data_IF_088038270939
#
_entry.id   IF_088038270939
#
_cell.length_a   1.000
_cell.length_b   1.000
_cell.length_c   1.000
_cell.angle_alpha   90.00
_cell.angle_beta   90.00
_cell.angle_gamma   90.00
#
_symmetry.space_group_name_H-M   'P 1'
#
loop_
_entity.id
_entity.type
_entity.pdbx_description
1 polymer ?
#
# COMPACT_ATOMS: atom_id res chain seq x y z
N UNK A 1 7.38 -9.87 -14.31
CA UNK A 1 7.17 -10.30 -12.78
C UNK A 1 6.05 -10.61 -12.64
N UNK A 2 5.55 -11.41 -12.42
CA UNK A 2 3.95 -11.71 -12.02
C UNK A 2 3.34 -10.56 -10.92
N UNK A 3 2.34 -10.19 -11.30
CA UNK A 3 1.59 -9.39 -10.11
C UNK A 3 0.44 -10.23 -9.92
N UNK A 4 -0.59 -10.84 -8.60
CA UNK A 4 -1.52 -10.57 -8.29
C UNK A 4 -2.64 -9.72 -7.41
N UNK A 5 -3.55 -10.00 -8.07
CA UNK A 5 -4.68 -8.98 -7.38
C UNK A 5 -5.68 -10.36 -6.71
N UNK A 6 -6.08 -9.79 -5.63
CA UNK A 6 -7.09 -10.26 -5.29
C UNK A 6 -8.23 -9.11 -4.82
N UNK A 7 -9.43 -9.53 -5.35
CA UNK A 7 -10.57 -8.28 -5.86
C UNK A 7 -11.94 -9.52 -5.86
N UNK A 8 -13.11 -8.42 -5.12
CA UNK A 8 -14.45 -8.81 -5.28
C UNK A 8 -14.96 -7.56 -5.85
N UNK A 9 -14.11 -6.43 -6.18
CA UNK A 9 -14.92 -5.17 -6.94
C UNK A 9 -14.16 -4.84 -8.25
N UNK A 10 -14.81 -5.50 -9.47
CA UNK A 10 -14.05 -5.99 -10.73
C UNK A 10 -14.05 -4.43 -11.39
N UNK A 11 -15.17 -3.26 -11.08
CA UNK A 11 -14.87 -1.99 -11.54
C UNK A 11 -13.75 -0.94 -10.89
N UNK A 12 -13.50 -1.25 -9.63
CA UNK A 12 -12.22 -0.64 -9.05
C UNK A 12 -10.80 -0.74 -9.31
N UNK A 13 -10.84 -2.43 -10.34
CA UNK A 13 -9.71 -3.40 -10.21
C UNK A 13 -9.52 -3.04 -11.74
N UNK A 14 -10.47 -2.71 -12.54
CA UNK A 14 -10.29 -2.37 -13.73
C UNK A 14 -9.76 -1.15 -14.13
N UNK A 15 -10.00 -0.05 -13.32
CA UNK A 15 -9.06 1.10 -13.14
C UNK A 15 -7.84 0.85 -12.76
N UNK A 16 -7.66 0.45 -11.76
CA UNK A 16 -6.41 -0.22 -11.26
C UNK A 16 -5.27 -0.76 -12.10
N UNK A 17 -5.99 -1.54 -12.75
CA UNK A 17 -5.05 -2.29 -14.02
C UNK A 17 -4.97 -1.03 -14.89
N UNK A 18 -5.46 -0.23 -15.06
CA UNK A 18 -5.31 0.85 -15.94
C UNK A 18 -4.31 1.80 -15.67
N UNK A 19 -4.14 2.01 -14.81
CA UNK A 19 -3.07 2.69 -14.12
C UNK A 19 -1.60 1.43 -13.93
N UNK A 20 -1.59 0.44 -13.26
CA UNK A 20 -0.82 -0.72 -13.20
C UNK A 20 0.01 -0.84 -15.12
N UNK A 21 -1.00 -0.78 -15.60
CA UNK A 21 -0.65 -0.63 -17.22
C UNK A 21 0.04 0.42 -17.80
N UNK A 22 -0.20 1.74 -16.92
CA UNK A 22 0.69 2.74 -17.47
C UNK A 22 2.22 2.82 -17.00
N UNK A 23 1.80 3.00 -15.39
CA UNK A 23 3.13 2.95 -14.82
C UNK A 23 3.89 1.71 -14.47
N UNK A 24 3.52 0.46 -14.79
CA UNK A 24 4.36 -0.58 -14.31
C UNK A 24 3.90 -1.69 -15.67
N UNK A 25 4.28 -0.83 -16.96
CA UNK A 25 4.21 -1.75 -18.03
C UNK A 25 4.96 -3.40 -18.18
N UNK A 26 5.78 -3.36 -17.12
CA UNK A 26 7.18 -4.52 -17.10
C UNK A 26 6.02 -5.50 -16.47
N UNK A 27 4.84 -5.16 -15.54
CA UNK A 27 3.98 -6.17 -14.97
C UNK A 27 2.88 -6.84 -15.76
N UNK A 28 3.31 -7.52 -16.78
CA UNK A 28 2.37 -7.60 -18.10
C UNK A 28 1.77 -9.86 -18.07
N UNK A 29 2.14 -9.92 -16.64
CA UNK A 29 1.62 -11.46 -15.95
C UNK A 29 0.83 -10.95 -14.98
N UNK A 30 -0.51 -11.07 -15.51
CA UNK A 30 -1.29 -10.44 -14.26
C UNK A 30 -2.39 -11.33 -13.70
N UNK A 31 -2.21 -12.22 -12.60
CA UNK A 31 -3.18 -13.05 -12.24
C UNK A 31 -4.61 -12.40 -10.86
N UNK A 32 -5.41 -13.06 -11.33
CA UNK A 32 -6.60 -12.53 -10.69
C UNK A 32 -7.54 -13.16 -9.58
N UNK A 33 -7.20 -12.88 -8.31
CA UNK A 33 -8.24 -14.22 -7.52
C UNK A 33 -9.45 -13.56 -7.44
N UNK A 34 -10.31 -14.00 -7.42
CA UNK A 34 -12.06 -13.53 -7.42
C UNK A 34 -12.99 -14.68 -7.59
N UNK A 35 -13.77 -14.26 -7.05
CA UNK A 35 -15.34 -15.19 -6.79
C UNK A 35 -15.67 -15.05 -9.03
N UNK A 36 -15.70 -16.26 -9.43
CA UNK A 36 -16.16 -16.55 -10.41
C UNK A 36 -17.03 -15.32 -11.28
N UNK A 37 -18.21 -15.21 -10.43
CA UNK A 37 -19.04 -13.88 -10.54
C UNK A 37 -18.24 -12.45 -10.98
N UNK A 38 -17.25 -12.57 -10.33
CA UNK A 38 -16.35 -11.04 -10.49
C UNK A 38 -16.02 -11.24 -11.70
N UNK A 39 -15.03 -12.48 -11.96
CA UNK A 39 -14.03 -12.49 -12.91
C UNK A 39 -15.05 -12.49 -14.44
N UNK A 40 -15.74 -13.26 -14.09
CA UNK A 40 -17.34 -12.89 -15.19
C UNK A 40 -17.62 -11.28 -15.82
N UNK A 41 -17.50 -10.79 -14.91
CA UNK A 41 -17.67 -8.98 -14.83
C UNK A 41 -16.86 -8.27 -15.31
N UNK A 42 -15.25 -8.81 -15.06
CA UNK A 42 -14.23 -8.14 -14.98
C UNK A 42 -13.56 -7.37 -16.60
N UNK A 43 -13.90 -6.51 -17.31
CA UNK A 43 -13.62 -5.81 -17.97
C UNK A 43 -12.21 -5.59 -17.91
N UNK A 44 -11.17 -6.12 -18.33
CA UNK A 44 -9.81 -5.73 -17.69
C UNK A 44 -8.88 -5.07 -19.06
N UNK A 45 -8.28 -3.90 -19.05
CA UNK A 45 -7.45 -3.40 -19.88
C UNK A 45 -6.48 -4.01 -20.38
N UNK A 46 -6.14 -5.09 -19.73
CA UNK A 46 -5.42 -5.70 -19.97
C UNK A 46 -5.17 -7.46 -20.14
N UNK A 47 -4.70 -8.42 -20.62
CA UNK A 47 -5.15 -9.71 -20.46
C UNK A 47 -4.51 -10.27 -18.88
N UNK A 48 -5.08 -10.79 -18.27
CA UNK A 48 -5.32 -11.28 -16.88
C UNK A 48 -5.78 -12.84 -16.87
N UNK A 49 -5.41 -13.74 -16.21
CA UNK A 49 -5.54 -15.20 -15.78
C UNK A 49 -6.34 -15.18 -14.32
N UNK A 50 -7.28 -15.33 -14.54
CA UNK A 50 -8.96 -15.00 -13.67
C UNK A 50 -8.56 -16.87 -12.98
N UNK A 51 -8.64 -16.39 -11.67
CA UNK A 51 -8.21 -17.98 -10.63
C UNK A 51 -9.51 -18.08 -9.83
N UNK A 52 -10.75 -18.64 -9.99
CA UNK A 52 -11.82 -18.52 -9.45
C UNK A 52 -11.66 -19.17 -7.94
N UNK A 53 -12.32 -18.37 -6.87
CA UNK A 53 -12.05 -18.53 -5.59
C UNK A 53 -12.24 -20.08 -4.85
N UNK A 54 -13.43 -20.19 -6.04
CA UNK A 54 -14.11 -21.86 -6.02
C UNK A 54 -12.87 -23.07 -6.12
N UNK A 55 -12.23 -22.41 -7.14
CA UNK A 55 -11.65 -23.27 -7.69
C UNK A 55 -9.82 -23.68 -6.57
N UNK A 56 -10.00 -23.21 -5.37
CA UNK A 56 -9.10 -23.05 -4.79
C UNK A 56 -9.51 -23.49 -3.36
N UNK A 57 -10.51 -23.59 -3.23
CA UNK A 57 -11.01 -23.81 -1.72
C UNK A 57 -12.28 -25.38 -2.00
N UNK A 58 -13.06 -25.44 -2.89
CA UNK A 58 -13.45 -26.35 -3.29
C UNK A 58 -15.48 -25.95 -3.46
N UNK A 59 -16.49 -26.30 -3.74
CA UNK A 59 -17.52 -25.85 -3.63
C UNK A 59 -18.22 -25.02 -2.97
N UNK A 60 -17.74 -25.52 -1.50
CA UNK A 60 -18.18 -24.92 -0.08
C UNK A 60 -17.45 -23.33 0.30
N UNK A 61 -16.70 -23.22 -0.36
CA UNK A 61 -16.29 -21.77 -0.21
C UNK A 61 -16.66 -21.01 -0.11
N UNK A 62 -17.48 -20.87 -0.78
CA UNK A 62 -18.23 -19.55 -0.97
C UNK A 62 -18.73 -19.41 0.70
N UNK A 63 -19.46 -20.19 0.95
CA UNK A 63 -20.14 -20.18 2.74
C UNK A 63 -19.05 -20.04 3.44
N UNK A 64 -18.03 -20.68 3.89
CA UNK A 64 -16.81 -21.16 4.58
C UNK A 64 -16.02 -19.55 4.33
N UNK A 65 -16.10 -18.84 3.18
CA UNK A 65 -15.53 -17.45 3.43
C UNK A 65 -16.19 -16.43 3.64
N UNK A 66 -17.98 -16.90 3.26
CA UNK A 66 -18.34 -15.61 3.54
C UNK A 66 -18.44 -15.34 5.60
N UNK A 67 -18.41 -16.91 6.01
CA UNK A 67 -18.12 -16.68 7.71
C UNK A 67 -17.29 -15.70 8.28
N UNK A 68 -16.02 -15.73 7.52
CA UNK A 68 -14.99 -15.30 7.77
C UNK A 68 -14.86 -13.39 7.90
N UNK A 69 -14.15 -12.85 8.90
CA UNK A 69 -13.52 -11.58 8.78
C UNK A 69 -12.79 -11.33 7.36
N UNK A 70 -12.65 -9.51 7.51
CA UNK A 70 -11.80 -9.69 5.93
C UNK A 70 -10.36 -10.03 6.08
N UNK A 71 -9.58 -9.84 7.37
CA UNK A 71 -8.38 -10.18 7.25
C UNK A 71 -8.31 -11.70 7.51
N UNK A 72 -9.05 -12.60 8.23
CA UNK A 72 -8.94 -14.29 8.10
C UNK A 72 -9.24 -14.24 6.53
N UNK A 73 -10.41 -13.94 5.77
CA UNK A 73 -10.36 -14.27 4.47
C UNK A 73 -9.45 -14.08 3.29
N UNK A 74 -8.75 -12.79 3.56
CA UNK A 74 -7.88 -12.73 2.82
C UNK A 74 -6.17 -13.66 2.59
N UNK A 75 -6.52 -13.64 4.30
CA UNK A 75 -4.78 -14.60 4.71
C UNK A 75 -5.60 -15.81 3.97
N UNK A 76 -6.36 -16.77 4.30
CA UNK A 76 -6.89 -18.03 3.73
C UNK A 76 -6.90 -17.69 2.19
N UNK A 77 -7.58 -17.44 1.25
CA UNK A 77 -7.06 -17.10 -0.14
C UNK A 77 -5.57 -16.76 -0.79
N UNK A 78 -5.16 -16.10 0.01
CA UNK A 78 -3.39 -15.78 -0.48
C UNK A 78 -2.72 -17.51 -0.05
N UNK A 79 -2.66 -17.64 1.15
CA UNK A 79 -2.42 -19.16 1.10
C UNK A 79 -2.75 -20.10 0.50
N UNK A 80 -4.39 -20.14 0.50
CA UNK A 80 -4.75 -21.35 -0.89
C UNK A 80 -4.06 -20.91 -1.95
N UNK A 81 -4.34 -19.72 -2.23
CA UNK A 81 -3.22 -19.37 -4.16
C UNK A 81 -1.90 -20.00 -4.00
N UNK A 82 -0.93 -19.52 -2.62
CA UNK A 82 0.50 -20.09 -2.87
C UNK A 82 0.78 -21.18 -2.67
N UNK A 83 -0.47 -22.21 -2.11
CA UNK A 83 -0.73 -24.01 -2.35
C UNK A 83 -0.87 -24.13 -3.87
N UNK A 84 -1.46 -23.72 -4.21
CA UNK A 84 -2.16 -24.10 -5.45
C UNK A 84 -1.27 -24.39 -6.70
N UNK A 85 0.36 -23.57 -6.67
CA UNK A 85 1.53 -23.55 -7.65
C UNK A 85 0.71 -23.31 -8.66
N UNK A 86 -0.29 -22.08 -8.34
CA UNK A 86 -0.65 -21.28 -9.86
C UNK A 86 -0.10 -19.60 -9.76
N UNK A 87 0.93 -19.70 -8.97
CA UNK A 87 1.91 -18.50 -9.08
C UNK A 87 2.85 -18.99 -8.95
N UNK A 88 3.82 -17.90 -9.37
CA UNK A 88 5.49 -17.63 -9.28
C UNK A 88 5.96 -18.23 -7.63
N UNK A 89 7.76 -18.39 -8.00
CA UNK A 89 8.24 -18.32 -6.65
C UNK A 89 8.28 -16.91 -5.86
N UNK A 90 8.62 -15.94 -6.80
CA UNK A 90 8.26 -14.98 -6.21
C UNK A 90 7.54 -14.03 -7.09
N UNK A 91 6.16 -13.41 -6.61
CA UNK A 91 5.41 -12.41 -7.35
C UNK A 91 4.78 -11.34 -6.58
N UNK A 92 4.36 -10.05 -7.14
CA UNK A 92 3.93 -9.43 -6.56
C UNK A 92 2.29 -9.47 -6.36
N UNK A 93 1.99 -9.24 -4.74
CA UNK A 93 0.41 -9.24 -4.60
C UNK A 93 0.31 -7.90 -3.79
N UNK A 94 -0.94 -7.89 -4.51
CA UNK A 94 -1.53 -6.77 -4.46
C UNK A 94 -3.15 -6.75 -4.23
N UNK A 95 -3.64 -5.59 -3.61
CA UNK A 95 -5.06 -5.75 -3.77
C UNK A 95 -5.91 -4.68 -4.54
N UNK A 96 -7.09 -4.41 -5.29
CA UNK A 96 -7.67 -4.39 -6.20
C UNK A 96 -7.81 -2.84 -5.82
N UNK A 97 -7.23 -1.82 -4.91
CA UNK A 97 -7.54 -0.61 -4.97
C UNK A 97 -5.71 0.32 -4.27
N UNK A 98 -4.74 -0.59 -4.72
CA UNK A 98 -3.33 -0.41 -4.83
C UNK A 98 -2.94 0.75 -6.11
N UNK A 99 -3.29 1.84 -6.45
CA UNK A 99 -2.95 2.42 -8.04
C UNK A 99 -1.26 3.23 -7.98
N UNK A 100 -0.48 2.67 -8.88
CA UNK A 100 0.86 3.50 -8.60
C UNK A 100 0.47 5.01 -9.17
N UNK A 101 1.45 5.39 -9.05
CA UNK A 101 0.87 7.37 -9.04
C UNK A 101 2.12 7.69 -10.38
N UNK A 102 3.09 6.97 -10.31
CA UNK A 102 4.21 7.47 -10.94
C UNK A 102 5.22 6.07 -11.60
N UNK A 103 5.95 6.32 -12.98
CA UNK A 103 6.75 4.88 -13.23
C UNK A 103 7.59 4.42 -12.04
N UNK A 104 6.88 2.81 -12.15
CA UNK A 104 7.67 1.92 -11.22
C UNK A 104 8.54 0.97 -11.45
N UNK A 105 9.85 0.94 -11.36
CA UNK A 105 10.59 -0.20 -12.22
C UNK A 105 10.44 -1.69 -10.53
N UNK A 106 10.99 -2.28 -11.34
CA UNK A 106 10.85 -3.95 -10.55
C UNK A 106 11.70 -3.69 -9.48
N UNK A 107 12.93 -3.17 -9.39
CA UNK A 107 13.61 -2.35 -8.72
C UNK A 107 13.32 -2.17 -7.43
N UNK A 108 12.16 -1.43 -7.50
CA UNK A 108 11.28 -0.94 -6.40
C UNK A 108 10.73 -2.49 -5.52
N UNK A 109 10.70 -3.33 -5.86
CA UNK A 109 10.13 -4.46 -5.32
C UNK A 109 11.28 -5.62 -4.99
N UNK A 110 11.81 -5.51 -5.69
CA UNK A 110 13.44 -6.50 -5.76
C UNK A 110 14.55 -5.73 -6.49
N UNK A 111 15.59 -6.60 -5.11
CA UNK A 111 16.88 -5.39 -4.73
C UNK A 111 18.08 -6.98 -4.95
N UNK A 112 18.71 -6.97 -5.91
CA UNK A 112 19.97 -8.26 -6.23
C UNK A 112 19.09 -9.56 -5.51
N UNK A 113 17.83 -9.95 -6.16
CA UNK A 113 17.07 -11.23 -6.19
C UNK A 113 16.15 -11.42 -4.16
N UNK A 114 16.58 -10.05 -3.43
CA UNK A 114 15.85 -9.85 -2.38
C UNK A 114 14.38 -8.95 -2.43
N UNK A 115 13.68 -9.37 -1.64
CA UNK A 115 12.16 -8.83 -1.31
C UNK A 115 12.50 -7.54 -0.29
N UNK A 116 12.15 -6.19 -1.07
CA UNK A 116 12.08 -4.89 -0.48
C UNK A 116 10.44 -4.84 0.64
N UNK A 117 10.93 -5.09 1.54
CA UNK A 117 9.89 -4.64 2.42
C UNK A 117 9.09 -3.34 2.91
N UNK A 118 8.34 -2.54 2.80
CA UNK A 118 7.58 -1.70 3.59
C UNK A 118 7.24 -1.75 4.30
N UNK A 119 7.66 -0.76 5.92
CA UNK A 119 6.92 -1.07 6.87
C UNK A 119 6.61 0.57 7.45
N UNK A 120 5.41 0.37 8.01
CA UNK A 120 4.97 1.78 8.60
C UNK A 120 5.14 2.08 10.18
N UNK A 121 4.98 1.02 11.10
CA UNK A 121 5.61 1.23 12.48
C UNK A 121 5.95 -0.30 13.23
N UNK A 122 6.45 -0.22 14.61
CA UNK A 122 6.24 -1.18 15.64
C UNK A 122 4.96 -2.18 16.13
N UNK A 123 4.33 -3.03 15.65
CA UNK A 123 3.11 -3.42 16.61
C UNK A 123 2.94 -4.02 18.08
N UNK A 124 4.23 -2.98 18.33
CA UNK A 124 3.95 -3.53 20.14
C UNK A 124 3.55 -2.23 20.42
N UNK A 125 3.04 -0.79 19.54
CA UNK A 125 2.67 -0.10 19.87
C UNK A 125 1.50 0.42 19.16
N UNK A 126 0.79 -0.77 18.88
CA UNK A 126 -0.53 -0.36 18.16
C UNK A 126 -1.79 -0.92 19.82
N UNK A 127 -2.25 0.20 19.60
CA UNK A 127 -3.21 0.06 21.16
C UNK A 127 -4.73 0.10 20.69
N UNK A 128 -5.16 0.62 19.34
CA UNK A 128 -6.63 -0.14 19.14
C UNK A 128 -7.03 -1.56 19.07
N UNK A 129 -8.05 -1.65 19.18
CA UNK A 129 -8.88 -3.21 19.24
C UNK A 129 -10.18 -3.04 18.99
N UNK A 130 -10.56 -2.27 18.10
CA UNK A 130 -11.98 -1.77 17.11
C UNK A 130 -12.25 -2.52 16.14
N UNK A 131 -11.45 -2.74 15.47
CA UNK A 131 -11.75 -3.55 13.87
C UNK A 131 -11.26 -4.89 13.64
N UNK A 132 -11.47 -5.19 12.99
CA UNK A 132 -10.99 -6.76 12.38
C UNK A 132 -9.52 -6.53 11.85
N UNK A 133 -8.95 -5.15 11.01
CA UNK A 133 -8.02 -5.09 11.23
C UNK A 133 -7.02 -4.99 12.14
N UNK A 134 -7.64 -4.34 13.24
CA UNK A 134 -6.82 -4.36 14.38
C UNK A 134 -6.80 -5.44 15.40
N UNK A 135 -7.64 -5.86 15.41
CA UNK A 135 -7.70 -7.72 15.68
C UNK A 135 -6.14 -8.22 14.98
N UNK A 136 -6.28 -8.31 13.94
CA UNK A 136 -5.27 -8.88 13.03
C UNK A 136 -3.67 -8.27 13.27
N UNK A 137 -3.47 -6.75 13.73
CA UNK A 137 -2.62 -6.38 14.09
C UNK A 137 -1.85 -6.77 15.10
N UNK A 138 -3.02 -7.26 16.50
CA UNK A 138 -2.81 -7.83 17.66
C UNK A 138 -2.27 -9.15 17.50
N UNK A 139 -2.87 -10.12 16.70
CA UNK A 139 -2.73 -11.52 16.15
C UNK A 139 -1.47 -11.39 15.97
N UNK A 140 -0.88 -10.84 14.97
CA UNK A 140 0.36 -11.01 14.31
C UNK A 140 1.83 -10.29 15.13
N UNK A 141 1.52 -9.65 16.10
CA UNK A 141 2.35 -9.20 17.02
C UNK A 141 2.20 -10.66 18.09
N UNK A 142 1.41 -10.86 18.48
CA UNK A 142 1.27 -12.16 19.28
C UNK A 142 2.24 -13.42 18.72
N UNK A 143 1.79 -13.82 17.69
CA UNK A 143 2.09 -14.71 16.96
C UNK A 143 4.00 -14.57 16.70
N UNK A 144 4.45 -13.28 15.97
CA UNK A 144 5.38 -12.88 15.30
C UNK A 144 6.77 -12.86 16.95
N UNK A 145 5.97 -12.33 18.33
CA UNK A 145 6.74 -12.39 19.43
C UNK A 145 7.13 -13.67 19.76
N UNK A 146 5.98 -14.57 19.73
CA UNK A 146 6.05 -15.99 19.96
C UNK A 146 7.37 -16.67 19.22
N UNK A 147 7.31 -16.49 18.07
CA UNK A 147 8.44 -16.93 17.13
C UNK A 147 9.17 -16.26 17.44
N UNK A 148 9.72 -15.37 17.97
CA UNK A 148 11.32 -14.71 17.84
C UNK A 148 11.29 -13.75 16.97
N UNK A 149 10.61 -13.39 16.27
CA UNK A 149 10.56 -12.59 15.23
C UNK A 149 10.16 -10.81 15.50
N UNK A 150 10.68 -10.38 14.53
CA UNK A 150 10.77 -8.64 14.81
C UNK A 150 9.20 -7.99 14.11
N UNK A 151 8.26 -7.53 14.62
CA UNK A 151 7.08 -7.31 14.69
C UNK A 151 6.93 -5.89 13.76
N UNK A 152 7.54 -5.62 12.82
CA UNK A 152 7.37 -4.12 12.20
C UNK A 152 5.82 -4.38 11.02
N UNK A 153 5.25 -3.42 11.54
CA UNK A 153 4.06 -3.72 10.19
C UNK A 153 4.26 -3.56 8.71
N UNK A 154 3.73 -4.30 8.33
CA UNK A 154 4.14 -4.33 6.26
C UNK A 154 2.93 -4.06 5.98
N UNK A 155 1.99 -3.58 6.83
CA UNK A 155 0.35 -3.43 6.13
C UNK A 155 0.15 -1.50 5.22
N UNK A 156 1.01 -1.68 4.37
CA UNK A 156 1.55 -0.54 3.72
C UNK A 156 0.34 0.49 2.64
N UNK A 157 -0.47 -1.38 2.43
CA UNK A 157 -1.32 -0.47 1.44
C UNK A 157 -1.04 -0.34 -0.22
N UNK A 158 0.28 -1.25 -0.33
CA UNK A 158 1.08 -0.99 -1.28
C UNK A 158 1.11 -2.55 -1.94
N UNK A 159 1.62 -2.51 -3.46
CA UNK A 159 2.22 -4.14 -4.16
C UNK A 159 3.32 -4.26 -2.77
N UNK A 160 3.27 -5.38 -2.38
CA UNK A 160 4.20 -6.22 -2.34
C UNK A 160 4.87 -7.63 -2.83
N UNK A 161 6.22 -7.46 -2.91
CA UNK A 161 6.71 -8.87 -3.40
C UNK A 161 6.68 -10.09 -2.29
N UNK A 162 6.41 -11.26 -2.89
CA UNK A 162 5.81 -12.09 -2.24
C UNK A 162 6.73 -13.67 -2.33
N UNK A 163 7.65 -14.30 -1.47
CA UNK A 163 8.05 -15.18 -1.73
C UNK A 163 7.28 -16.25 -1.75
N UNK A 164 6.91 -17.36 -2.49
CA UNK A 164 5.66 -18.21 -2.01
C UNK A 164 6.19 -19.28 -0.85
N UNK A 165 7.68 -19.84 -0.78
CA UNK A 165 7.78 -20.19 0.26
C UNK A 165 8.04 -19.96 1.47
N UNK A 166 8.23 -18.63 2.01
CA UNK A 166 7.91 -18.04 3.23
C UNK A 166 6.95 -17.99 3.68
N UNK A 167 6.02 -17.45 3.00
CA UNK A 167 4.54 -17.23 2.48
C UNK A 167 3.69 -18.44 3.64
N UNK A 168 4.22 -19.38 2.58
CA UNK A 168 3.89 -21.15 3.54
C UNK A 168 4.16 -21.28 4.50
N UNK A 169 5.70 -21.28 4.61
CA UNK A 169 5.93 -21.45 5.73
C UNK A 169 5.74 -20.59 7.15
N UNK A 170 5.61 -19.36 7.07
CA UNK A 170 4.92 -18.54 7.83
C UNK A 170 3.34 -18.57 8.63
N UNK A 171 2.94 -19.18 7.63
CA UNK A 171 1.42 -19.58 7.88
C UNK A 171 1.75 -21.12 8.57
N UNK A 172 2.42 -22.28 8.21
CA UNK A 172 2.45 -23.12 8.65
C UNK A 172 2.99 -23.38 10.25
N UNK A 173 3.90 -22.08 10.09
CA UNK A 173 4.08 -21.54 11.90
C UNK A 173 3.14 -21.14 12.80
N UNK A 174 2.28 -20.25 12.13
CA UNK A 174 1.10 -20.14 13.00
C UNK A 174 0.03 -21.10 13.20
N UNK A 175 0.11 -21.41 11.74
CA UNK A 175 -1.11 -22.75 12.05
C UNK A 175 -0.50 -24.02 13.29
N UNK A 176 0.25 -23.83 13.91
CA UNK A 176 0.98 -24.86 14.91
C UNK A 176 0.54 -24.48 16.13
N UNK A 177 0.37 -22.96 16.09
CA UNK A 177 0.00 -21.92 17.35
C UNK A 177 -1.59 -21.78 17.63
N UNK A 178 -2.44 -21.76 16.88
CA UNK A 178 -3.84 -21.48 16.76
C UNK A 178 -4.47 -21.92 15.33
N UNK A 179 -5.87 -22.36 14.95
CA UNK A 179 -6.69 -22.35 14.37
C UNK A 179 -6.98 -21.28 13.79
N UNK A 180 -6.88 -20.17 13.80
CA UNK A 180 -7.27 -18.66 13.98
C UNK A 180 -6.61 -18.46 13.07
N UNK A 181 -7.21 -17.66 11.54
CA UNK A 181 -6.35 -17.22 10.56
C UNK A 181 -6.93 -15.84 10.25
N UNK A 182 -6.71 -15.17 11.49
CA UNK A 182 -6.87 -13.55 11.19
C UNK A 182 -5.74 -12.71 11.85
N UNK A 183 -4.99 -13.06 10.54
CA UNK A 183 -3.63 -12.42 10.42
C UNK A 183 -3.33 -11.24 9.39
N UNK A 184 -2.39 -10.30 10.01
CA UNK A 184 -2.00 -9.92 8.49
C UNK A 184 -0.61 -10.55 7.97
N UNK A 185 -1.16 -10.98 6.50
CA UNK A 185 -0.36 -11.79 5.61
C UNK A 185 0.84 -10.79 5.55
N UNK A 186 1.10 -10.10 5.50
CA UNK A 186 2.44 -9.25 5.03
C UNK A 186 3.36 -8.73 5.97
N UNK A 187 2.98 -8.85 7.30
CA UNK A 187 3.36 -8.49 8.55
C UNK A 187 3.82 -9.83 8.81
N UNK A 188 2.96 -10.75 8.95
CA UNK A 188 3.19 -12.27 9.34
C UNK A 188 5.24 -12.49 8.80
N UNK A 189 4.47 -12.57 6.95
CA UNK A 189 4.94 -13.29 5.98
C UNK A 189 6.69 -12.32 6.32
N UNK A 190 6.80 -10.95 6.39
CA UNK A 190 7.93 -10.10 6.18
C UNK A 190 8.74 -10.54 7.42
N UNK A 191 8.42 -10.25 8.41
CA UNK A 191 9.33 -10.63 9.89
C UNK A 191 9.53 -11.55 10.26
N UNK A 192 8.92 -12.87 9.61
CA UNK A 192 9.05 -14.13 9.25
C UNK A 192 10.16 -14.53 8.58
N UNK A 193 10.34 -13.86 7.43
CA UNK A 193 10.63 -14.25 6.42
C UNK A 193 12.58 -13.99 6.73
N UNK A 194 12.58 -12.21 7.31
CA UNK A 194 13.90 -11.18 7.91
C UNK A 194 14.41 -12.64 8.89
N UNK A 195 13.82 -13.21 9.77
CA UNK A 195 14.08 -13.76 10.57
C UNK A 195 14.83 -15.26 10.28
N UNK A 196 14.10 -15.70 9.25
CA UNK A 196 14.29 -17.23 9.09
C UNK A 196 14.69 -17.53 7.62
N UNK A 197 14.81 -16.24 6.98
CA UNK A 197 15.51 -16.31 5.51
C UNK A 197 16.28 -15.07 4.81
N UNK A 198 17.19 -14.36 6.08
CA UNK A 198 17.36 -12.85 6.18
C UNK A 198 18.20 -12.61 4.78
N UNK A 199 18.57 -14.09 4.22
CA UNK A 199 19.08 -13.28 2.32
C UNK A 199 18.25 -13.26 1.57
N UNK A 200 16.70 -13.32 1.81
CA UNK A 200 15.79 -13.39 0.67
C UNK A 200 14.98 -11.72 1.07
N UNK A 201 15.60 -10.64 2.22
CA UNK A 201 14.98 -9.83 2.63
C UNK A 201 16.14 -8.89 2.36
N UNK A 202 15.54 -7.91 1.94
CA UNK A 202 16.43 -6.53 2.07
C UNK A 202 16.08 -5.52 3.60
N UNK A 203 16.71 -4.63 4.30
CA UNK A 203 16.33 -3.88 5.28
C UNK A 203 15.03 -2.82 5.07
N UNK A 204 13.73 -3.27 5.86
CA UNK A 204 12.87 -2.48 5.65
C UNK A 204 13.29 -1.15 5.30
N UNK A 205 12.06 -0.85 4.17
CA UNK A 205 12.05 1.00 4.33
C UNK A 205 10.61 1.30 4.24
N UNK A 206 10.30 2.95 4.42
CA UNK A 206 8.98 3.53 4.75
C UNK A 206 8.34 3.59 3.75
N UNK A 207 7.20 2.78 4.28
CA UNK A 207 5.72 2.74 3.26
C UNK A 207 5.79 4.35 2.15
N UNK A 208 5.44 4.42 1.19
CA UNK A 208 5.23 5.36 0.26
C UNK A 208 3.95 5.83 -0.23
N UNK A 209 2.41 5.09 0.58
CA UNK A 209 1.65 5.17 -0.06
C UNK A 209 0.98 6.48 0.89
N UNK A 210 0.40 7.15 -0.75
CA UNK A 210 -1.02 7.87 -0.28
C UNK A 210 -2.37 7.81 0.26
N UNK A 211 -3.44 8.65 0.72
CA UNK A 211 -4.57 8.08 1.72
C UNK A 211 -4.44 7.21 2.47
N UNK A 212 -3.80 6.24 2.74
CA UNK A 212 -3.68 5.82 3.93
C UNK A 212 -3.70 6.30 5.18
N UNK A 213 -4.34 6.11 6.07
CA UNK A 213 -4.63 6.88 7.44
C UNK A 213 -3.00 6.73 8.19
N UNK A 214 -2.38 8.43 8.04
CA UNK A 214 -1.21 8.01 8.31
C UNK A 214 -0.83 9.02 9.62
N UNK A 215 -0.27 8.28 10.57
CA UNK A 215 0.40 9.23 11.63
C UNK A 215 1.47 9.72 11.58
N UNK A 216 1.69 10.60 10.64
CA UNK A 216 3.21 10.82 10.55
C UNK A 216 3.64 11.85 10.85
N UNK A 217 3.06 12.71 11.22
CA UNK A 217 3.93 13.92 12.31
C UNK A 217 4.44 13.77 13.24
N UNK A 218 4.37 12.40 13.87
CA UNK A 218 5.28 11.98 15.01
C UNK A 218 6.34 10.97 14.34
N UNK A 219 6.20 10.73 13.25
CA UNK A 219 7.04 9.57 12.63
C UNK A 219 8.24 10.11 11.83
N UNK A 220 9.95 9.54 12.00
CA UNK A 220 10.63 10.18 10.66
C UNK A 220 10.42 9.96 9.72
N UNK A 221 9.64 9.02 9.15
CA UNK A 221 8.83 8.89 7.93
C UNK A 221 7.92 9.62 7.07
N UNK A 222 8.76 10.65 6.91
CA UNK A 222 7.59 12.07 6.24
C UNK A 222 7.91 11.51 4.94
N UNK A 223 6.54 10.77 4.23
CA UNK A 223 6.78 11.18 3.06
C UNK A 223 6.43 12.58 2.31
N UNK A 224 6.97 12.81 1.89
CA UNK A 224 6.46 13.98 0.83
C UNK A 224 5.84 13.73 -0.35
N UNK A 225 5.54 14.61 -1.43
CA UNK A 225 4.76 14.62 -2.91
C UNK A 225 5.27 13.34 -3.62
N UNK A 226 7.20 13.86 -4.02
CA UNK A 226 7.72 13.37 -4.79
C UNK A 226 7.59 11.98 -4.74
N UNK A 227 7.82 11.46 -3.06
CA UNK A 227 8.04 10.31 -3.17
C UNK A 227 6.62 9.49 -2.46
N UNK A 228 5.59 10.01 -2.85
CA UNK A 228 4.54 8.87 -3.22
C UNK A 228 4.56 7.95 -4.14
N UNK A 229 4.69 6.62 -4.10
CA UNK A 229 4.64 6.11 -5.08
C UNK A 229 3.02 5.12 -5.67
N UNK A 230 2.22 4.94 -4.34
CA UNK A 230 1.01 4.59 -4.50
C UNK A 230 0.12 5.65 -4.10
N UNK A 231 -1.32 5.23 -4.72
CA UNK A 231 -2.41 5.58 -3.66
C UNK A 231 -2.98 3.94 -3.41
N UNK A 232 -3.89 4.55 -1.85
CA UNK A 232 -5.18 3.54 -1.28
C UNK A 232 -5.98 3.98 -1.64
N UNK A 233 -6.86 3.55 -2.70
CA UNK A 233 -7.94 3.99 -3.47
C UNK A 233 -9.11 4.00 -2.68
N UNK A 234 -9.94 5.33 -2.56
CA UNK A 234 -11.02 5.86 -1.76
C UNK A 234 -11.91 6.24 -2.85
N UNK A 235 -13.07 5.47 -2.88
CA UNK A 235 -14.09 6.58 -3.95
C UNK A 235 -14.38 7.67 -3.21
N UNK A 236 -15.35 7.87 -2.54
CA UNK A 236 -15.54 9.04 -1.42
C UNK A 236 -14.15 9.97 -1.69
N UNK A 237 -13.28 10.27 -2.09
CA UNK A 237 -12.34 10.97 -1.89
C UNK A 237 -12.89 11.95 -3.34
N UNK A 238 -12.97 11.27 -4.24
CA UNK A 238 -13.83 11.94 -5.67
C UNK A 238 -15.03 12.47 -5.95
N UNK A 239 -15.74 12.26 -4.66
CA UNK A 239 -17.03 13.13 -5.11
C UNK A 239 -17.18 14.47 -5.15
N UNK A 240 -17.89 14.96 -5.47
CA UNK A 240 -18.09 16.45 -5.39
C UNK A 240 -17.86 17.63 -4.15
N UNK A 241 -17.07 18.24 -3.76
CA UNK A 241 -16.79 18.46 -2.83
C UNK A 241 -15.94 18.01 -1.72
N UNK A 242 -15.70 16.94 -2.45
CA UNK A 242 -14.05 15.90 -1.72
C UNK A 242 -12.84 16.17 -1.72
N UNK A 243 -11.78 15.84 -1.40
CA UNK A 243 -10.28 16.02 -1.58
C UNK A 243 -10.15 16.21 -2.47
N UNK A 244 -10.20 15.00 -3.83
CA UNK A 244 -10.16 14.68 -4.88
C UNK A 244 -10.89 15.13 -6.40
N UNK A 245 -12.06 16.44 -5.41
CA UNK A 245 -12.84 16.36 -6.32
C UNK A 245 -12.30 17.32 -7.80
N UNK A 246 -13.46 16.77 -8.97
CA UNK A 246 -12.67 17.20 -10.28
C UNK A 246 -11.54 16.50 -11.19
N UNK A 247 -10.65 15.83 -9.83
CA UNK A 247 -10.11 14.56 -10.52
C UNK A 247 -10.90 13.21 -10.93
N UNK A 248 -10.56 12.41 -12.37
CA UNK A 248 -11.60 11.40 -12.87
C UNK A 248 -10.75 10.75 -11.96
N UNK A 249 -11.51 9.59 -11.63
CA UNK A 249 -10.93 7.97 -11.50
C UNK A 249 -10.16 7.18 -12.24
N UNK A 250 -10.97 7.33 -13.62
CA UNK A 250 -10.30 6.49 -14.65
C UNK A 250 -8.83 7.21 -14.89
N UNK A 251 -7.92 6.35 -15.52
CA UNK A 251 -6.43 6.88 -15.55
C UNK A 251 -6.74 7.50 -17.15
N UNK A 252 -6.66 8.79 -17.31
CA UNK A 252 -6.41 9.57 -18.62
C UNK A 252 -4.56 9.72 -18.96
N UNK A 253 -4.05 8.49 -19.80
CA UNK A 253 -2.52 8.76 -20.17
C UNK A 253 -1.99 10.03 -20.37
N UNK A 254 -2.42 10.69 -21.22
CA UNK A 254 -1.94 12.26 -21.29
C UNK A 254 -1.89 13.60 -20.29
N UNK A 255 -2.84 12.82 -19.16
CA UNK A 255 -2.64 14.08 -18.13
C UNK A 255 -2.59 12.89 -16.65
N UNK A 256 -2.27 11.91 -17.06
CA UNK A 256 -1.99 11.04 -15.37
C UNK A 256 -0.81 11.37 -14.72
N UNK A 257 0.30 11.71 -15.27
CA UNK A 257 1.07 12.38 -13.76
C UNK A 257 1.05 13.82 -13.61
N UNK A 258 -0.06 14.35 -14.26
CA UNK A 258 -0.27 15.66 -13.55
C UNK A 258 -1.74 15.46 -12.77
N UNK A 259 -2.21 14.63 -13.16
CA UNK A 259 -3.56 13.95 -12.21
C UNK A 259 -2.97 13.41 -10.96
N UNK A 260 -1.86 12.65 -10.94
CA UNK A 260 -1.49 12.23 -10.07
C UNK A 260 -0.65 13.11 -8.85
N UNK A 261 0.35 14.02 -9.38
CA UNK A 261 0.63 14.89 -8.78
C UNK A 261 -0.38 15.54 -8.03
N UNK A 262 -0.72 16.00 -8.59
CA UNK A 262 -2.23 16.85 -8.24
C UNK A 262 -2.19 15.86 -6.67
N UNK A 263 -3.51 14.76 -6.70
CA UNK A 263 -3.65 14.45 -5.70
C UNK A 263 -2.84 14.59 -4.91
N UNK A 264 -1.17 14.08 -4.92
CA UNK A 264 -0.22 13.92 -3.83
C UNK A 264 0.29 15.33 -3.36
N UNK A 265 -0.39 16.34 -4.19
CA UNK A 265 -0.19 17.66 -3.38
C UNK A 265 -1.55 18.41 -2.38
N UNK A 266 -2.66 18.08 -2.83
CA UNK A 266 -3.95 17.61 -1.87
C UNK A 266 -3.88 16.89 -1.00
N UNK A 267 -3.41 15.53 -0.78
CA UNK A 267 -3.16 15.02 0.08
C UNK A 267 -2.47 15.53 1.32
N UNK A 268 -1.22 16.17 0.90
CA UNK A 268 0.07 16.37 1.55
C UNK A 268 -0.63 17.48 2.08
N UNK A 269 -1.20 18.60 1.98
CA UNK A 269 -1.70 19.76 2.57
C UNK A 269 -2.91 19.01 3.26
N UNK A 270 -3.80 17.52 3.25
CA UNK A 270 -4.35 17.59 3.97
C UNK A 270 -3.95 17.01 5.47
N UNK A 271 -2.95 15.98 4.95
CA UNK A 271 -1.98 15.58 6.10
C UNK A 271 -1.49 16.56 6.75
N UNK A 272 -0.93 17.60 6.31
CA UNK A 272 -0.31 18.69 6.72
C UNK A 272 -1.12 19.09 8.29
N UNK A 273 -2.82 19.22 7.25
CA UNK A 273 -3.69 20.16 8.25
C UNK A 273 -4.15 18.95 9.34
N UNK A 274 -4.48 17.88 9.11
CA UNK A 274 -4.91 17.17 9.78
C UNK A 274 -3.88 16.64 11.12
N UNK A 275 -2.95 16.50 10.61
CA UNK A 275 -1.48 16.51 11.89
C UNK A 275 -2.14 17.17 13.04
N UNK A 276 -2.93 18.15 13.24
CA UNK A 276 -3.68 19.19 14.37
C UNK A 276 -4.25 18.46 14.82
N UNK A 277 -5.18 17.72 14.03
CA UNK A 277 -6.40 17.46 14.64
C UNK A 277 -6.50 16.26 15.88
N UNK A 278 -5.71 15.68 16.13
CA UNK A 278 -5.49 14.38 16.95
C UNK A 278 -4.66 13.24 16.89
N UNK A 279 -3.40 13.19 16.89
CA UNK A 279 -3.32 11.49 16.88
C UNK A 279 -3.86 10.99 18.53
N UNK A 280 -4.40 9.90 18.03
CA UNK A 280 -5.33 9.02 19.05
C UNK A 280 -3.62 8.48 19.83
N UNK A 281 -3.83 8.85 21.21
CA UNK A 281 -3.25 8.45 22.09
C UNK A 281 -2.78 6.88 21.86
N UNK A 282 -3.23 6.14 20.95
CA UNK A 282 -3.70 4.89 21.31
C UNK A 282 -2.25 4.09 19.99
N UNK A 283 -1.77 5.05 19.48
CA UNK A 283 -1.16 4.55 18.38
C UNK A 283 0.32 5.30 18.62
N UNK A 284 1.66 4.53 18.96
CA UNK A 284 2.67 4.44 19.79
C UNK A 284 3.45 4.70 18.32
N UNK A 285 4.72 5.79 18.69
CA UNK A 285 5.57 6.13 17.41
C UNK A 285 6.88 5.47 18.35
N UNK A 286 7.34 3.94 17.30
CA UNK A 286 8.32 3.58 18.04
C UNK A 286 9.55 4.56 18.15
N UNK A 287 9.29 5.41 17.57
CA UNK A 287 10.59 6.30 17.95
C UNK A 287 10.35 7.56 18.86
N UNK A 288 9.66 7.45 19.14
CA UNK A 288 9.40 8.63 20.52
C UNK A 288 9.08 7.86 22.37
N UNK A 289 9.53 6.52 21.70
CA UNK A 289 9.72 5.39 23.36
C UNK A 289 8.48 4.81 23.53
N UNK A 290 8.53 4.02 24.12
CA UNK A 290 7.55 3.53 25.08
C UNK A 290 6.31 4.52 25.93
N UNK A 291 5.61 4.35 25.39
CA UNK A 291 3.97 5.47 26.20
C UNK A 291 4.24 4.32 27.66
N UNK A 292 3.79 6.16 28.57
CA UNK A 292 4.41 6.31 29.94
C UNK A 292 5.77 6.49 30.68
N UNK A 293 6.59 6.31 30.07
CA UNK A 293 8.14 6.64 30.23
C UNK A 293 8.41 7.96 30.31
N UNK A 294 9.45 8.09 31.16
CA UNK A 294 9.99 9.66 31.27
C UNK A 294 10.44 10.08 30.33
N UNK A 295 11.41 9.17 29.38
CA UNK A 295 11.97 9.07 28.38
C UNK A 295 10.85 9.41 26.56
N UNK A 296 10.07 8.68 26.64
CA UNK A 296 8.98 8.54 26.17
C UNK A 296 8.06 10.17 26.10
N UNK A 297 7.84 10.39 27.42
CA UNK A 297 7.19 11.76 27.60
C UNK A 297 8.52 13.10 27.21
N UNK A 298 9.49 13.08 27.54
CA UNK A 298 10.54 14.28 26.99
C UNK A 298 10.58 14.19 25.61
N UNK A 299 10.82 13.14 24.93
CA UNK A 299 10.96 13.16 23.74
C UNK A 299 9.53 13.59 22.64
N UNK A 300 8.66 13.13 23.34
CA UNK A 300 7.15 13.91 22.78
C UNK A 300 7.41 15.05 23.01
N UNK A 301 7.17 15.72 24.07
CA UNK A 301 6.99 16.68 24.02
C UNK A 301 7.77 17.86 23.57
N UNK A 302 9.19 17.48 22.95
CA UNK A 302 10.57 17.65 22.30
C UNK A 302 9.84 17.93 20.98
N UNK A 303 9.76 16.64 20.30
CA UNK A 303 9.02 17.00 18.87
C UNK A 303 7.72 17.56 19.05
N UNK A 304 6.68 17.88 19.86
CA UNK A 304 5.50 18.50 19.93
C UNK A 304 5.95 20.35 19.84
N UNK A 305 6.98 20.62 20.39
CA UNK A 305 7.54 21.85 20.54
C UNK A 305 8.07 22.43 18.93
N UNK A 306 8.69 21.20 18.43
CA UNK A 306 9.27 21.52 17.07
C UNK A 306 8.69 21.37 15.48
N UNK A 307 7.02 20.73 15.92
CA UNK A 307 6.09 21.08 14.98
C UNK A 307 5.79 22.11 14.36
N UNK A 308 5.52 23.70 14.98
CA UNK A 308 5.05 24.82 14.67
C UNK A 308 6.53 24.88 13.23
N UNK A 309 7.86 25.29 13.68
CA UNK A 309 8.85 25.19 13.25
C UNK A 309 8.69 24.35 11.89
N UNK A 310 8.67 22.74 11.75
CA UNK A 310 9.00 22.18 10.87
C UNK A 310 8.01 22.14 9.65
N UNK A 311 6.67 22.32 10.31
CA UNK A 311 5.52 22.82 9.52
C UNK A 311 5.48 23.90 8.39
N UNK A 312 5.58 25.25 9.02
CA UNK A 312 5.88 26.51 8.33
C UNK A 312 7.59 26.18 7.83
N UNK A 313 8.41 25.46 7.49
CA UNK A 313 9.10 24.81 6.73
C UNK A 313 8.73 24.24 5.79
N UNK A 314 7.61 22.82 5.94
CA UNK A 314 7.55 22.22 4.98
C UNK A 314 6.06 22.90 4.23
N UNK A 315 5.22 23.69 4.63
CA UNK A 315 4.47 24.64 3.99
C UNK A 315 5.39 25.41 2.86
N UNK A 316 6.59 26.10 3.22
CA UNK A 316 6.97 26.63 1.93
C UNK A 316 8.00 25.58 1.27
N UNK A 317 8.54 25.03 1.56
CA UNK A 317 8.87 23.77 0.28
C UNK A 317 7.79 23.14 -0.29
N UNK A 318 6.54 23.39 0.40
CA UNK A 318 5.41 22.67 -0.38
C UNK A 318 5.17 23.78 -1.75
N UNK A 319 4.78 25.74 -1.30
CA UNK A 319 4.72 26.47 -1.92
C UNK A 319 5.65 26.24 -3.23
N UNK A 320 6.72 26.73 -3.12
CA UNK A 320 7.96 26.29 -3.90
C UNK A 320 7.89 25.40 -4.81
N UNK A 321 7.45 24.10 -4.84
CA UNK A 321 7.63 23.04 -5.09
C UNK A 321 6.00 23.14 -6.21
N UNK A 322 5.35 23.55 -6.13
CA UNK A 322 3.61 23.88 -6.75
C UNK A 322 3.97 24.80 -7.43
N UNK A 323 4.95 25.87 -7.16
CA UNK A 323 4.87 27.15 -8.31
C UNK A 323 5.94 26.04 -9.32
N UNK A 324 7.20 25.39 -8.88
CA UNK A 324 8.02 25.02 -9.70
C UNK A 324 7.32 24.25 -10.96
N UNK A 325 6.44 23.62 -10.29
CA UNK A 325 5.22 22.38 -11.29
C UNK A 325 4.20 23.27 -11.79
N UNK A 326 4.05 23.75 -11.33
CA UNK A 326 2.94 25.22 -12.65
C UNK A 326 4.00 25.73 -13.70
N UNK A 327 5.27 26.01 -12.98
CA UNK A 327 6.24 26.21 -14.22
C UNK A 327 6.39 25.69 -15.46
N UNK A 328 6.70 24.61 -14.59
CA UNK A 328 7.07 23.16 -15.92
C UNK A 328 6.17 22.91 -16.61
N UNK A 329 4.97 22.64 -16.16
CA UNK A 329 3.38 22.61 -16.97
C UNK A 329 3.47 23.90 -17.80
N UNK A 330 3.71 24.97 -17.60
CA UNK A 330 3.29 26.23 -18.31
C UNK A 330 4.52 26.20 -19.34
N UNK A 331 5.75 25.79 -19.61
CA UNK A 331 7.14 25.53 -20.51
C UNK A 331 6.44 24.15 -21.22
N UNK A 332 6.33 23.11 -20.64
CA UNK A 332 5.38 21.84 -21.41
C UNK A 332 4.47 22.11 -22.70
N UNK A 333 3.59 23.24 -21.84
CA UNK A 333 1.87 23.44 -23.17
C UNK A 333 2.76 24.49 -23.84
N UNK A 334 3.56 25.52 -23.55
CA UNK A 334 4.34 26.37 -24.62
C UNK A 334 5.08 25.19 -25.66
N UNK A 335 6.18 24.47 -25.42
CA UNK A 335 6.45 23.43 -26.23
C UNK A 335 5.57 23.02 -27.17
N UNK A 336 4.79 22.15 -26.70
CA UNK A 336 3.69 21.14 -27.68
C UNK A 336 3.10 22.45 -28.23
N UNK A 337 2.40 23.62 -28.17
CA UNK A 337 2.03 24.83 -28.91
C UNK A 337 2.75 24.93 -30.02
N UNK A 338 4.25 25.06 -29.33
CA UNK A 338 5.32 25.36 -31.07
C UNK A 338 5.69 24.45 -31.11
N UNK A 339 5.49 22.80 -31.19
CA UNK A 339 5.98 21.50 -31.96
C UNK A 339 4.25 21.50 -33.20
N UNK A 340 3.49 22.21 -32.31
CA UNK A 340 2.10 21.88 -33.59
C UNK A 340 2.51 22.86 -34.64
N UNK A 341 2.43 24.19 -34.08
CA UNK A 341 2.75 25.10 -34.97
C UNK A 341 3.57 25.03 -36.24
N UNK A 342 4.98 24.06 -35.74
CA UNK A 342 6.19 23.51 -36.65
C UNK A 342 5.35 22.80 -37.66
N UNK A 343 4.56 22.00 -37.04
CA UNK A 343 3.66 20.94 -37.68
C UNK A 343 2.64 21.23 -39.19
N UNK A 344 1.84 22.24 -39.02
CA UNK A 344 1.41 23.15 -39.92
C UNK A 344 2.25 24.25 -40.67
N UNK A 345 2.78 24.32 -40.79
CA UNK A 345 3.96 24.99 -41.68
C UNK A 345 4.08 24.17 -42.95
N UNK A 346 3.42 24.82 -44.19
CA UNK A 346 3.79 24.08 -45.31
C UNK A 346 5.24 23.30 -45.90
#
# INVERSE_FOLDING_TARGET
MQIVFLSNRPEVLRETLGHVRHFMPWADDVVVLAPAATLDRLDAPVAVTGIPEEDLLGPDAREELASLDHASRNFTLRVALARSGAVQDLFLCSDDDFRPLKPIEPAFFVEDGRSIGYASYDLALWRRNETSFDRAQHASYQALTYLGCEHLSYASHMPMAVDREVLLEAAGAVGRLTDSMQFCEWTLTYNYGRRHHPERFTEPRPFVVMCWPQYPHEWPFWVRPPEYAFENFYPDLYLPGHLFDGIPTALDPDLAERHAFEKMLRWYRFDLDAGQLHFPDDVANPWLGEPGTGAGRARRAFFSALRPVRRAYEYLALEERTQLAELAGAIARLERSRNDTERDLP
#
